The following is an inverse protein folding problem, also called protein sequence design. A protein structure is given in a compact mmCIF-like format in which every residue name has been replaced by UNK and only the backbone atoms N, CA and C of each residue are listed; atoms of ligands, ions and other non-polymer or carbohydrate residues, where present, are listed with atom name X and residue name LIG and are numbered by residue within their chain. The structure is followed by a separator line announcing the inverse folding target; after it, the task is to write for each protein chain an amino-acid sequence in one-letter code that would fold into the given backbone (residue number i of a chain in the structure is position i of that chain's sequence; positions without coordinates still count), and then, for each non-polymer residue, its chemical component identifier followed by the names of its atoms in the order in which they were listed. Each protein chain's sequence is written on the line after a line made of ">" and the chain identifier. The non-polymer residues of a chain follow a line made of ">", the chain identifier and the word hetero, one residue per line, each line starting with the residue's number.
data_IF_571724051018
#
_entry.id   IF_571724051018
#
_cell.length_a   1.000
_cell.length_b   1.000
_cell.length_c   1.000
_cell.angle_alpha   90.00
_cell.angle_beta   90.00
_cell.angle_gamma   90.00
#
_symmetry.space_group_name_H-M   'P 1'
#
loop_
_entity.id
_entity.type
_entity.pdbx_description
1 polymer ?
#
# COMPACT_ATOMS: atom_id res chain seq x y z
N UNK A 1 -32.53 2.82 0.67
CA UNK A 1 -31.30 3.02 1.64
C UNK A 1 -30.37 2.27 2.10
N UNK A 2 -29.16 2.30 2.08
CA UNK A 2 -28.33 1.19 2.62
C UNK A 2 -28.16 1.90 4.08
N UNK A 3 -27.78 1.04 5.11
CA UNK A 3 -27.40 1.28 6.47
C UNK A 3 -25.71 0.51 6.06
N UNK A 4 -25.12 1.56 6.39
CA UNK A 4 -23.79 1.16 6.72
C UNK A 4 -23.31 1.19 8.42
N UNK A 5 -22.52 0.71 8.73
CA UNK A 5 -22.10 0.30 10.16
C UNK A 5 -21.08 1.81 9.84
N UNK A 6 -21.05 2.58 11.36
CA UNK A 6 -19.92 3.43 11.25
C UNK A 6 -19.38 2.89 12.34
N UNK A 7 -18.49 3.62 11.90
CA UNK A 7 -17.02 3.24 12.64
C UNK A 7 -16.57 4.91 12.92
N UNK A 8 -16.58 4.71 14.56
CA UNK A 8 -15.52 5.72 15.37
C UNK A 8 -14.46 5.97 15.02
N UNK A 9 -13.88 6.70 15.88
CA UNK A 9 -12.64 7.67 15.99
C UNK A 9 -11.97 6.46 16.24
N UNK A 10 -12.17 5.69 17.14
CA UNK A 10 -11.07 4.62 18.13
C UNK A 10 -10.75 4.10 17.28
N UNK A 11 -11.99 2.98 15.91
CA UNK A 11 -11.83 2.28 15.26
C UNK A 11 -10.74 2.66 14.13
N UNK A 12 -10.72 3.91 13.61
CA UNK A 12 -9.95 4.66 12.49
C UNK A 12 -8.25 4.58 13.61
N UNK A 13 -8.67 4.91 14.61
CA UNK A 13 -7.17 5.12 15.47
C UNK A 13 -6.19 3.68 15.77
N UNK A 14 -7.33 2.71 15.66
CA UNK A 14 -6.03 1.24 15.51
C UNK A 14 -5.56 0.88 14.37
N UNK A 15 -5.70 1.98 13.09
CA UNK A 15 -5.01 1.90 11.81
C UNK A 15 -3.60 3.06 11.91
N UNK A 16 -2.99 1.94 11.16
CA UNK A 16 -1.79 2.88 11.70
C UNK A 16 -1.51 3.26 9.89
N UNK A 17 -1.68 4.48 9.41
CA UNK A 17 -1.81 5.26 8.62
C UNK A 17 -0.24 5.80 8.13
N UNK A 18 0.61 5.68 7.66
CA UNK A 18 1.76 6.19 7.23
C UNK A 18 1.94 6.16 5.58
N UNK A 19 2.68 7.35 5.66
CA UNK A 19 3.29 7.47 4.20
C UNK A 19 4.45 6.47 4.17
N UNK A 20 4.85 6.08 2.96
CA UNK A 20 6.15 5.42 2.99
C UNK A 20 6.57 5.53 1.20
N UNK A 21 7.85 5.45 1.18
CA UNK A 21 8.48 5.54 -0.14
C UNK A 21 8.96 4.52 -0.48
N UNK A 22 8.03 3.82 -2.26
CA UNK A 22 8.83 3.14 -2.65
C UNK A 22 9.91 3.00 -3.09
N UNK A 23 11.04 1.99 -2.64
CA UNK A 23 12.16 2.02 -3.08
C UNK A 23 13.01 0.82 -3.77
N UNK A 24 11.95 -0.09 -3.84
CA UNK A 24 11.58 -0.82 -5.18
C UNK A 24 10.55 -1.76 -5.60
N UNK A 25 10.43 -1.95 -6.48
CA UNK A 25 9.22 -2.58 -7.15
C UNK A 25 10.03 -3.46 -8.13
N UNK A 26 9.00 -4.73 -8.52
CA UNK A 26 9.41 -5.69 -9.29
C UNK A 26 8.26 -6.98 -9.57
N UNK A 27 8.11 -7.63 -10.35
CA UNK A 27 6.66 -8.20 -10.84
C UNK A 27 7.52 -9.89 -10.64
N UNK A 28 6.26 -10.37 -9.99
CA UNK A 28 6.88 -11.41 -9.17
C UNK A 28 6.62 -12.71 -10.09
N UNK A 29 7.17 -13.76 -10.65
CA UNK A 29 7.43 -15.14 -10.96
C UNK A 29 5.78 -16.11 -10.44
N UNK A 30 5.34 -15.92 -11.66
CA UNK A 30 4.08 -17.00 -11.79
C UNK A 30 3.21 -16.17 -10.62
N UNK A 31 3.05 -14.87 -10.72
CA UNK A 31 1.89 -14.33 -10.03
C UNK A 31 1.70 -12.96 -11.17
N UNK A 32 0.29 -13.53 -11.89
CA UNK A 32 -0.13 -12.71 -12.73
C UNK A 32 -0.47 -11.21 -12.62
N UNK A 33 -0.92 -11.13 -11.06
CA UNK A 33 -1.58 -9.75 -10.96
C UNK A 33 -0.60 -9.11 -9.74
N UNK A 34 0.31 -9.98 -9.32
CA UNK A 34 1.16 -8.86 -7.95
C UNK A 34 2.26 -8.44 -8.41
N UNK A 35 2.86 -6.97 -7.91
CA UNK A 35 4.14 -6.54 -7.57
C UNK A 35 4.45 -6.94 -6.25
N UNK A 36 5.57 -6.95 -6.31
CA UNK A 36 6.52 -6.64 -4.99
C UNK A 36 7.14 -5.49 -4.75
N UNK A 37 6.72 -5.00 -3.92
CA UNK A 37 7.22 -3.36 -3.25
C UNK A 37 7.92 -3.64 -2.37
N UNK A 38 8.90 -2.52 -2.00
CA UNK A 38 9.60 -2.15 -0.61
C UNK A 38 9.21 -1.15 -0.44
N UNK A 39 9.17 -0.81 1.05
CA UNK A 39 8.69 0.64 1.16
C UNK A 39 9.71 1.30 2.02
N UNK A 40 9.92 2.13 2.23
CA UNK A 40 10.39 2.80 3.29
C UNK A 40 9.75 3.48 3.56
N UNK A 41 9.98 3.31 5.57
CA UNK A 41 9.35 4.28 6.00
C UNK A 41 9.96 5.61 7.33
N UNK A 42 11.24 5.61 6.58
CA UNK A 42 12.00 6.59 7.28
C UNK A 42 13.15 5.74 8.25
N UNK A 43 12.35 4.70 9.05
CA UNK A 43 12.58 4.12 10.48
C UNK A 43 13.31 2.51 10.01
N UNK A 44 12.46 2.06 9.26
CA UNK A 44 12.49 0.80 8.22
C UNK A 44 11.72 0.63 7.47
N UNK A 45 11.82 -0.65 6.78
CA UNK A 45 11.21 -0.96 5.69
C UNK A 45 10.23 -1.88 5.42
N UNK A 46 8.96 -2.02 4.73
CA UNK A 46 8.70 -3.36 4.61
C UNK A 46 8.15 -3.94 2.89
N UNK A 47 8.57 -5.52 3.81
CA UNK A 47 7.83 -5.75 2.32
C UNK A 47 6.27 -5.89 2.04
N UNK A 48 5.85 -5.69 0.66
CA UNK A 48 4.45 -5.88 0.49
C UNK A 48 4.05 -6.15 -0.86
N UNK A 49 2.95 -6.91 -0.96
CA UNK A 49 2.76 -7.58 -2.32
C UNK A 49 1.78 -7.19 -2.76
N UNK A 50 1.07 -6.72 -3.81
CA UNK A 50 -0.18 -5.70 -4.00
C UNK A 50 -0.75 -6.03 -5.35
N UNK A 51 -1.84 -5.85 -5.53
CA UNK A 51 -2.99 -7.09 -6.86
C UNK A 51 -2.63 -5.46 -7.99
N UNK A 52 -1.62 -4.88 -8.21
CA UNK A 52 -1.41 -3.44 -9.41
C UNK A 52 -0.94 -4.01 -10.34
N UNK A 53 -0.41 -5.06 -10.76
CA UNK A 53 0.50 -5.43 -11.86
C UNK A 53 0.04 -5.05 -13.13
N UNK A 54 -1.26 -5.42 -13.05
CA UNK A 54 -1.90 -5.04 -14.05
C UNK A 54 -2.29 -3.26 -14.87
N UNK A 55 -1.99 -2.36 -13.61
CA UNK A 55 -2.31 -1.07 -13.83
C UNK A 55 -0.99 -0.07 -14.02
N UNK A 56 0.14 -0.58 -13.26
CA UNK A 56 1.58 -0.07 -12.85
C UNK A 56 2.65 -0.72 -13.72
N UNK A 57 3.63 -0.35 -14.06
CA UNK A 57 4.62 -0.56 -14.39
C UNK A 57 6.10 -0.71 -12.79
N UNK A 58 6.62 -1.42 -13.03
CA UNK A 58 7.56 -1.46 -11.95
C UNK A 58 7.95 0.12 -11.80
N UNK A 59 9.06 0.37 -13.05
CA UNK A 59 9.52 1.27 -13.08
C UNK A 59 8.64 2.21 -12.71
N UNK A 60 7.84 2.73 -13.12
CA UNK A 60 7.44 3.99 -12.84
C UNK A 60 6.64 4.53 -11.53
N UNK A 61 7.08 3.05 -10.13
CA UNK A 61 6.63 2.99 -9.13
C UNK A 61 7.85 3.59 -8.29
N UNK A 62 9.07 3.04 -8.27
CA UNK A 62 10.50 3.79 -7.60
C UNK A 62 10.74 5.09 -7.48
N UNK A 63 10.08 5.66 -6.71
CA UNK A 63 10.68 6.96 -5.69
C UNK A 63 9.18 7.72 -5.33
N UNK A 64 8.09 7.07 -5.38
CA UNK A 64 7.15 7.41 -5.49
C UNK A 64 6.55 7.27 -4.05
N UNK A 65 5.93 8.15 -3.10
CA UNK A 65 5.27 8.12 -1.67
C UNK A 65 3.68 7.49 -2.01
N UNK A 66 3.32 6.98 -1.32
CA UNK A 66 2.39 6.00 -1.15
C UNK A 66 1.52 6.43 0.24
N UNK A 67 0.71 5.85 0.45
CA UNK A 67 -0.53 5.74 1.43
C UNK A 67 -0.42 4.47 2.21
N UNK A 68 0.18 3.78 3.20
CA UNK A 68 0.18 2.37 3.53
C UNK A 68 -0.17 2.27 4.82
N UNK A 69 -1.15 0.82 5.03
CA UNK A 69 -1.45 0.51 6.45
C UNK A 69 -0.27 -0.36 7.16
N UNK A 70 0.36 0.20 8.17
CA UNK A 70 1.65 -0.91 8.64
C UNK A 70 1.44 -1.67 9.42
N UNK A 71 0.66 -1.40 10.32
CA UNK A 71 0.00 -2.27 11.64
C UNK A 71 -0.96 -3.44 11.10
N UNK A 72 -1.14 -4.24 10.14
CA UNK A 72 -1.68 -5.42 9.71
C UNK A 72 -0.93 -6.28 9.81
N UNK A 73 -1.62 -7.58 9.99
CA UNK A 73 -1.00 -8.99 10.56
C UNK A 73 -0.43 -9.06 9.32
N UNK A 74 0.63 -9.64 8.96
CA UNK A 74 1.74 -10.17 8.23
C UNK A 74 0.99 -11.32 7.47
N UNK A 75 0.40 -11.01 6.18
CA UNK A 75 -0.08 -12.62 5.68
C UNK A 75 0.85 -13.33 4.92
N UNK A 76 1.10 -14.38 4.78
CA UNK A 76 1.44 -15.62 4.19
C UNK A 76 1.10 -16.01 2.98
N UNK A 77 1.99 -15.38 1.99
CA UNK A 77 1.70 -15.76 0.40
C UNK A 77 2.46 -16.68 -0.15
N UNK A 78 2.21 -17.08 -1.15
CA UNK A 78 3.10 -18.42 -2.16
C UNK A 78 4.62 -17.63 -2.03
N UNK A 79 4.42 -16.48 -2.72
CA UNK A 79 5.56 -16.04 -2.79
C UNK A 79 6.87 -14.66 -1.68
N UNK A 80 5.90 -15.28 -1.10
CA UNK A 80 6.91 -14.64 0.57
C UNK A 80 5.48 -13.65 1.44
N UNK A 81 6.24 -12.58 2.46
CA UNK A 81 5.17 -12.57 3.62
C UNK A 81 4.64 -11.06 3.00
N UNK A 82 3.75 -10.31 3.27
CA UNK A 82 3.25 -8.66 3.12
C UNK A 82 2.88 -8.58 4.18
N UNK A 83 3.53 -7.58 4.79
CA UNK A 83 3.90 -6.79 5.48
C UNK A 83 3.25 -5.32 6.08
N UNK A 84 1.87 -5.40 5.33
CA UNK A 84 1.30 -4.24 5.32
C UNK A 84 0.74 -4.27 4.04
N UNK A 85 0.24 -3.11 3.49
CA UNK A 85 -0.93 -3.31 2.23
C UNK A 85 -1.08 -1.47 2.44
N UNK A 86 -0.66 -1.21 0.99
CA UNK A 86 -0.74 -0.27 0.11
C UNK A 86 -2.42 0.38 -0.30
N UNK A 87 -2.75 1.66 -0.38
CA UNK A 87 -4.23 2.06 0.00
C UNK A 87 -4.21 2.18 -1.83
N UNK A 88 -5.26 1.90 -2.09
CA UNK A 88 -5.30 2.51 -4.12
C UNK A 88 -7.06 2.81 -3.76
N UNK A 89 -7.23 3.62 -4.53
CA UNK A 89 -8.79 3.79 -5.04
C UNK A 89 -9.21 3.46 -6.55
N UNK A 90 -10.54 2.89 -6.17
CA UNK A 90 -10.78 1.96 -7.51
C UNK A 90 -11.70 0.96 -7.51
N UNK A 91 -11.94 0.03 -8.52
CA UNK A 91 -11.91 -1.01 -8.73
C UNK A 91 -11.41 -1.92 -9.73
N UNK A 92 -12.15 -3.30 -10.12
CA UNK A 92 -11.74 -3.81 -11.50
C UNK A 92 -11.99 -3.31 -12.83
N UNK A 93 -13.16 -2.86 -12.70
CA UNK A 93 -13.62 -2.04 -14.05
C UNK A 93 -13.10 -0.86 -14.08
N UNK A 94 -13.02 0.28 -13.21
CA UNK A 94 -11.88 1.08 -13.22
C UNK A 94 -10.66 1.65 -13.18
N UNK A 95 -10.08 0.53 -12.99
CA UNK A 95 -8.95 0.17 -12.29
C UNK A 95 -8.11 0.79 -11.02
N UNK A 96 -7.03 0.47 -10.83
CA UNK A 96 -7.00 0.55 -9.32
C UNK A 96 -5.51 2.00 -9.42
N UNK A 97 -5.87 3.16 -8.28
CA UNK A 97 -5.21 4.50 -8.27
C UNK A 97 -4.50 4.22 -7.38
N UNK A 98 -2.96 4.36 -7.08
CA UNK A 98 -2.29 4.41 -5.36
C UNK A 98 -2.70 6.17 -4.79
N UNK A 99 -3.15 6.10 -4.02
CA UNK A 99 -3.01 6.75 -3.41
C UNK A 99 -1.88 8.05 -2.42
N UNK A 100 -1.37 8.88 -2.92
CA UNK A 100 -0.49 9.85 -2.78
C UNK A 100 -0.62 10.87 -2.16
N UNK A 101 0.34 11.37 -1.24
CA UNK A 101 0.34 12.59 -1.09
C UNK A 101 0.57 13.79 -1.60
N UNK A 102 0.16 14.92 -1.41
CA UNK A 102 0.75 16.13 -1.83
C UNK A 102 2.43 15.87 -1.66
N UNK A 103 2.82 17.57 -2.63
CA UNK A 103 4.58 17.11 -2.21
C UNK A 103 4.69 17.78 -1.14
N UNK A 104 6.19 17.45 -0.36
CA UNK A 104 6.14 18.11 0.96
C UNK A 104 6.02 17.08 2.30
N UNK A 105 5.27 15.98 1.74
CA UNK A 105 5.63 14.81 2.91
C UNK A 105 6.09 14.16 3.04
N UNK A 106 7.14 13.54 3.87
CA UNK A 106 8.34 12.73 3.79
C UNK A 106 7.49 11.24 4.96
N UNK A 107 8.90 10.02 4.49
CA UNK A 107 8.44 8.63 4.55
C UNK A 107 8.29 8.77 6.14
N UNK A 108 6.94 8.01 6.85
CA UNK A 108 7.02 7.71 8.12
C UNK A 108 6.22 8.95 8.82
N UNK A 109 5.60 9.79 7.79
CA UNK A 109 4.57 10.87 8.27
C UNK A 109 3.04 9.90 8.47
N UNK A 110 2.35 9.87 10.16
CA UNK A 110 0.99 9.67 10.37
C UNK A 110 0.63 10.61 9.20
N UNK A 111 -0.85 9.76 9.11
CA UNK A 111 -1.96 9.85 8.51
C UNK A 111 -3.02 10.04 9.63
N UNK A 112 -3.67 10.90 9.57
CA UNK A 112 -4.96 10.89 10.89
C UNK A 112 -6.47 11.31 10.28
#
# INVERSE_FOLDING_TARGET
>A
MLFRSTASLADFQKLELRIARIVEARSVAGADRLLQLTLDLGDGRRNVFSGIRAYYAPEQLVGRLVLMIANLEPRKLRFGVSEGMVLCAGSESAGFFLLSPDSGATPGMRVS
#
